data_IF_174368609061
#
_entry.id   IF_174368609061
#
_cell.length_a   1.000
_cell.length_b   1.000
_cell.length_c   1.000
_cell.angle_alpha   90.00
_cell.angle_beta   90.00
_cell.angle_gamma   90.00
#
_symmetry.space_group_name_H-M   'P 1'
#
loop_
_entity.id
_entity.type
_entity.pdbx_description
1 polymer ?
#
# COMPACT_ATOMS: atom_id res chain seq x y z
N UNK A 1 -28.28 55.44 -6.27
CA UNK A 1 -27.59 54.54 -6.81
C UNK A 1 -26.23 54.26 -5.55
N UNK A 2 -25.85 55.33 -4.70
CA UNK A 2 -25.19 55.09 -3.75
C UNK A 2 -24.93 53.94 -2.77
N UNK A 3 -26.66 54.23 -1.91
CA UNK A 3 -27.09 53.70 -1.26
C UNK A 3 -27.08 52.28 -1.40
N UNK A 4 -27.34 51.90 -2.80
CA UNK A 4 -27.74 50.24 -2.75
C UNK A 4 -26.53 49.60 -2.94
N UNK A 5 -25.06 50.22 -3.48
CA UNK A 5 -24.27 49.76 -3.19
C UNK A 5 -23.05 49.15 -1.89
N UNK A 6 -23.22 50.56 -1.01
CA UNK A 6 -23.50 50.53 0.63
C UNK A 6 -24.23 49.13 0.99
N UNK A 7 -25.52 49.12 0.75
CA UNK A 7 -26.34 47.61 1.27
C UNK A 7 -26.07 46.60 0.59
N UNK A 8 -25.05 46.48 -0.68
CA UNK A 8 -25.06 45.37 -1.26
C UNK A 8 -23.48 44.60 -1.12
N UNK A 9 -22.34 45.71 -0.98
CA UNK A 9 -21.43 45.21 -1.03
C UNK A 9 -21.24 44.35 0.16
N UNK A 10 -21.26 43.94 0.98
CA UNK A 10 -20.94 42.91 2.09
C UNK A 10 -21.89 41.62 1.52
N UNK A 11 -22.66 42.30 1.09
CA UNK A 11 -23.23 40.21 0.13
C UNK A 11 -22.73 39.77 -0.90
N UNK A 12 -22.06 40.58 -1.83
CA UNK A 12 -20.92 40.55 -2.80
C UNK A 12 -19.71 40.10 -2.17
N UNK A 13 -19.22 40.50 -1.38
CA UNK A 13 -17.88 40.19 -1.10
C UNK A 13 -18.04 39.01 0.02
N UNK A 14 -19.35 38.22 0.72
CA UNK A 14 -19.64 36.75 1.08
C UNK A 14 -19.71 36.09 0.11
N UNK A 15 -20.16 36.46 -1.13
CA UNK A 15 -20.42 35.50 -2.48
C UNK A 15 -19.05 35.13 -2.96
N UNK A 16 -18.03 36.21 -3.11
CA UNK A 16 -17.02 35.77 -3.82
C UNK A 16 -16.04 35.08 -2.51
N UNK A 17 -15.93 35.21 -1.03
CA UNK A 17 -15.06 34.56 0.14
C UNK A 17 -15.93 33.01 -0.17
N UNK A 18 -16.98 33.26 -0.59
CA UNK A 18 -17.74 31.66 -0.61
C UNK A 18 -17.56 31.21 -1.46
N UNK A 19 -17.10 31.23 -3.07
CA UNK A 19 -16.97 30.95 -4.17
C UNK A 19 -15.44 30.37 -4.03
N UNK A 20 -14.83 31.37 -3.66
CA UNK A 20 -13.46 31.52 -3.19
C UNK A 20 -13.22 29.92 -2.51
N UNK A 21 -13.75 29.63 -1.42
CA UNK A 21 -13.45 29.03 -0.75
C UNK A 21 -14.10 27.54 -1.26
N UNK A 22 -15.19 27.63 -1.90
CA UNK A 22 -15.64 26.23 -2.84
C UNK A 22 -14.48 25.83 -3.63
N UNK A 23 -13.78 26.99 -4.18
CA UNK A 23 -13.23 26.16 -5.81
C UNK A 23 -11.65 25.75 -4.64
N UNK A 24 -11.32 26.42 -3.78
CA UNK A 24 -10.44 25.74 -3.44
C UNK A 24 -10.42 24.62 -2.77
N UNK A 25 -11.43 24.21 -1.63
CA UNK A 25 -11.77 22.63 -1.61
C UNK A 25 -11.69 21.43 -2.77
N UNK A 26 -12.71 22.08 -3.85
CA UNK A 26 -12.24 21.17 -5.04
C UNK A 26 -11.50 20.80 -5.17
N UNK A 27 -10.30 21.82 -5.84
CA UNK A 27 -8.96 22.00 -5.80
C UNK A 27 -8.13 20.97 -5.27
N UNK A 28 -8.69 21.62 -3.35
CA UNK A 28 -7.62 20.11 -2.85
C UNK A 28 -8.42 18.38 -2.85
N UNK A 29 -9.69 18.88 -2.78
CA UNK A 29 -10.01 16.89 -2.81
C UNK A 29 -9.61 16.85 -4.57
N UNK A 30 -9.84 17.17 -5.36
CA UNK A 30 -9.39 16.75 -6.68
C UNK A 30 -7.74 16.50 -6.89
N UNK A 31 -6.58 17.10 -5.97
CA UNK A 31 -5.44 16.92 -5.53
C UNK A 31 -5.40 15.25 -4.62
N UNK A 32 -6.08 15.39 -3.91
CA UNK A 32 -6.27 14.05 -2.88
C UNK A 32 -6.55 12.84 -3.31
N UNK A 33 -7.64 13.53 -4.08
CA UNK A 33 -7.85 11.78 -5.22
C UNK A 33 -6.81 11.25 -6.09
N UNK A 34 -6.19 12.04 -6.84
CA UNK A 34 -5.54 11.69 -7.19
C UNK A 34 -4.36 11.17 -6.52
N UNK A 35 -3.46 11.55 -5.50
CA UNK A 35 -2.69 10.74 -4.86
C UNK A 35 -3.17 9.28 -4.07
N UNK A 36 -4.56 9.39 -4.20
CA UNK A 36 -5.17 8.00 -3.30
C UNK A 36 -5.22 6.91 -4.67
N UNK A 37 -5.68 7.57 -5.88
CA UNK A 37 -5.29 6.57 -7.04
C UNK A 37 -3.75 6.08 -6.91
N UNK A 38 -2.72 6.82 -7.45
CA UNK A 38 -1.82 6.77 -7.71
C UNK A 38 -1.16 5.80 -5.94
N UNK A 39 -1.45 6.40 -5.06
CA UNK A 39 -0.92 5.45 -4.21
C UNK A 39 -2.18 4.15 -4.40
N UNK A 40 -2.89 3.64 -4.48
CA UNK A 40 -3.35 2.86 -4.60
C UNK A 40 -2.64 1.71 -5.40
N UNK A 41 -3.08 2.01 -6.88
CA UNK A 41 -1.86 1.54 -7.58
C UNK A 41 -0.88 1.20 -7.72
N UNK A 42 -0.33 1.80 -6.45
CA UNK A 42 1.63 1.46 -5.93
C UNK A 42 1.21 0.51 -5.06
N UNK A 43 0.24 0.55 -4.04
CA UNK A 43 0.06 -0.57 -3.12
C UNK A 43 -0.34 -1.89 -3.62
N UNK A 44 -1.35 -1.82 -4.91
CA UNK A 44 -1.44 -3.07 -5.53
C UNK A 44 -0.32 -3.34 -6.19
N UNK A 45 0.22 -2.91 -7.09
CA UNK A 45 1.71 -3.40 -7.81
C UNK A 45 2.70 -3.93 -6.28
N UNK A 46 2.79 -2.99 -5.83
CA UNK A 46 3.86 -3.64 -4.79
C UNK A 46 2.96 -5.26 -4.01
N UNK A 47 2.36 -5.38 -3.81
CA UNK A 47 1.19 -6.37 -3.35
C UNK A 47 1.44 -7.55 -4.13
N UNK A 48 1.23 -7.43 -5.55
CA UNK A 48 1.84 -8.27 -6.87
C UNK A 48 2.96 -8.93 -6.74
N UNK A 49 3.98 -7.88 -6.84
CA UNK A 49 5.12 -8.01 -6.89
C UNK A 49 5.56 -9.37 -5.67
N UNK A 50 5.43 -8.94 -4.26
CA UNK A 50 5.50 -9.40 -3.49
C UNK A 50 4.93 -10.95 -2.98
N UNK A 51 3.58 -10.97 -3.82
CA UNK A 51 2.89 -12.52 -3.95
C UNK A 51 3.85 -13.19 -4.91
N UNK A 52 4.45 -12.57 -6.41
CA UNK A 52 4.88 -13.40 -6.71
C UNK A 52 6.25 -13.25 -6.45
N UNK A 53 6.68 -12.84 -5.58
CA UNK A 53 8.11 -13.51 -5.31
C UNK A 53 8.57 -14.36 -3.89
N UNK A 54 7.25 -14.52 -3.38
CA UNK A 54 6.67 -15.09 -2.27
C UNK A 54 6.41 -16.87 -3.23
N UNK A 55 5.75 -16.77 -4.16
CA UNK A 55 5.44 -17.69 -4.97
C UNK A 55 6.72 -18.57 -5.53
N UNK A 56 7.74 -17.85 -5.53
CA UNK A 56 9.08 -18.12 -6.58
C UNK A 56 9.85 -18.38 -5.55
N UNK A 57 9.95 -18.23 -4.29
CA UNK A 57 10.29 -18.77 -3.02
C UNK A 57 10.00 -20.12 -2.61
N UNK A 58 9.08 -20.28 -2.57
CA UNK A 58 8.26 -21.53 -2.35
C UNK A 58 8.66 -22.67 -3.34
N UNK A 59 8.14 -22.30 -4.82
CA UNK A 59 8.77 -23.28 -5.72
C UNK A 59 10.13 -24.07 -5.35
N UNK A 60 10.77 -22.72 -5.06
CA UNK A 60 12.66 -23.00 -4.88
C UNK A 60 12.73 -23.98 -3.59
N UNK A 61 12.26 -23.68 -2.89
CA UNK A 61 12.78 -24.61 -0.95
C UNK A 61 11.68 -25.57 -1.02
N UNK A 62 10.44 -25.41 -1.94
CA UNK A 62 9.68 -27.05 -1.64
C UNK A 62 10.27 -28.06 -2.81
N UNK A 63 11.34 -27.31 -3.77
CA UNK A 63 11.58 -28.37 -4.97
C UNK A 63 13.34 -28.87 -4.28
N UNK A 64 13.29 -28.18 -3.46
CA UNK A 64 14.85 -28.22 -2.74
C UNK A 64 14.94 -29.46 -1.56
N UNK A 65 13.28 -29.00 -0.99
CA UNK A 65 12.89 -29.65 0.32
C UNK A 65 13.68 -29.34 1.81
N UNK A 66 14.11 -28.36 1.45
CA UNK A 66 14.62 -27.54 3.11
C UNK A 66 14.91 -26.41 2.48
N UNK A 67 14.94 -25.32 3.67
CA UNK A 67 14.98 -24.15 3.86
C UNK A 67 16.31 -23.63 4.57
N UNK A 68 16.84 -22.77 4.47
CA UNK A 68 17.66 -21.86 5.46
C UNK A 68 17.51 -20.93 6.58
N UNK A 69 17.77 -21.03 7.55
CA UNK A 69 17.27 -20.12 8.91
C UNK A 69 17.32 -18.40 8.08
N UNK A 70 18.30 -17.78 6.92
CA UNK A 70 18.10 -16.55 6.39
C UNK A 70 16.75 -16.60 5.63
N UNK A 71 16.69 -17.82 4.48
CA UNK A 71 15.67 -17.73 3.76
C UNK A 71 13.91 -17.88 4.35
N UNK A 72 13.90 -18.36 5.43
CA UNK A 72 12.73 -18.35 6.23
C UNK A 72 12.36 -17.23 6.88
N UNK A 73 13.55 -16.63 7.20
CA UNK A 73 13.35 -14.93 7.48
C UNK A 73 13.01 -14.45 6.60
N UNK A 74 13.98 -14.11 5.42
CA UNK A 74 13.62 -13.36 4.17
C UNK A 74 12.14 -13.87 3.36
N UNK A 75 11.32 -14.77 3.12
CA UNK A 75 10.07 -14.99 2.97
C UNK A 75 9.30 -14.75 3.61
N UNK A 76 9.56 -14.62 5.57
CA UNK A 76 8.45 -14.16 6.63
C UNK A 76 7.93 -12.57 6.68
N UNK A 77 9.48 -12.03 6.50
CA UNK A 77 8.87 -10.70 5.96
C UNK A 77 8.91 -10.46 5.10
N UNK A 78 8.68 -10.99 3.95
CA UNK A 78 7.94 -10.56 2.39
C UNK A 78 6.50 -10.86 2.71
N UNK A 79 6.44 -12.00 3.85
CA UNK A 79 5.00 -12.50 3.58
C UNK A 79 3.86 -11.09 4.75
N UNK A 80 4.99 -10.89 5.69
CA UNK A 80 4.19 -9.61 6.92
C UNK A 80 4.10 -8.67 5.88
N UNK A 81 4.64 -8.19 5.14
CA UNK A 81 4.32 -7.00 4.38
C UNK A 81 3.23 -7.23 3.45
N UNK A 82 3.45 -8.59 2.95
CA UNK A 82 2.27 -8.47 1.82
C UNK A 82 0.62 -8.22 2.89
N UNK A 83 1.01 -9.11 3.72
CA UNK A 83 -0.23 -9.73 4.64
C UNK A 83 -0.62 -7.76 5.05
N UNK A 84 0.23 -7.18 5.84
CA UNK A 84 -0.53 -6.15 5.78
C UNK A 84 -0.98 -5.07 5.00
N UNK A 85 -0.67 -5.10 3.37
CA UNK A 85 -1.03 -4.87 2.44
C UNK A 85 -2.22 -5.16 2.35
N UNK A 86 -2.93 -6.43 2.82
CA UNK A 86 -4.36 -7.10 2.02
C UNK A 86 -4.15 -8.09 1.73
N UNK A 87 -3.14 -8.64 1.62
CA UNK A 87 -3.11 -10.25 1.33
C UNK A 87 -4.16 -10.86 1.48
N UNK A 88 -4.13 -12.05 0.78
CA UNK A 88 -4.83 -12.98 0.49
C UNK A 88 -4.73 -14.34 1.10
N UNK A 89 -5.62 -15.68 1.65
CA UNK A 89 -4.99 -16.43 2.55
C UNK A 89 -4.46 -17.74 1.66
N UNK A 90 -4.68 -17.16 0.50
CA UNK A 90 -3.57 -18.57 -0.51
C UNK A 90 -2.46 -18.46 -0.51
N UNK A 91 -1.41 -17.22 0.18
CA UNK A 91 0.08 -17.02 0.36
C UNK A 91 0.36 -17.71 1.76
N UNK A 92 -0.81 -17.33 2.77
CA UNK A 92 -0.70 -17.99 4.29
C UNK A 92 -0.30 -19.20 4.20
N UNK A 93 -1.14 -19.82 3.25
CA UNK A 93 -0.83 -21.51 3.21
C UNK A 93 0.60 -22.02 2.33
N UNK A 94 0.93 -21.19 1.62
CA UNK A 94 2.67 -21.34 1.00
C UNK A 94 3.60 -21.14 2.06
N UNK A 95 3.25 -20.11 2.90
CA UNK A 95 4.56 -19.96 4.39
C UNK A 95 4.03 -20.92 5.02
N UNK A 96 2.83 -21.32 5.51
CA UNK A 96 2.29 -22.34 6.44
C UNK A 96 3.44 -23.78 6.11
N UNK A 97 3.24 -24.04 4.82
CA UNK A 97 3.71 -25.06 4.12
C UNK A 97 5.46 -25.05 4.25
N UNK A 98 5.82 -23.74 4.16
CA UNK A 98 7.36 -23.75 4.33
C UNK A 98 8.06 -23.40 5.76
N UNK A 99 6.86 -23.25 6.47
CA UNK A 99 7.55 -23.27 7.88
C UNK A 99 7.49 -24.70 8.60
N UNK A 100 7.07 -25.75 7.88
CA UNK A 100 7.33 -26.82 8.11
C UNK A 100 8.37 -27.56 7.17
N UNK A 101 8.98 -26.85 6.51
CA UNK A 101 10.82 -27.57 6.10
C UNK A 101 10.98 -28.10 7.07
N UNK A 102 12.42 -28.34 6.53
CA UNK A 102 13.48 -28.91 7.31
C UNK A 102 14.16 -27.38 7.22
N UNK A 103 14.47 -26.82 8.62
CA UNK A 103 15.44 -25.74 8.57
C UNK A 103 16.89 -26.23 8.55
N UNK A 104 17.88 -26.70 7.55
CA UNK A 104 19.00 -26.59 7.06
C UNK A 104 19.92 -25.58 8.11
N UNK A 105 20.98 -25.59 9.49
CA UNK A 105 21.67 -24.45 9.60
C UNK A 105 23.52 -24.61 8.80
N UNK A 106 23.49 -24.22 7.91
CA UNK A 106 24.98 -23.95 7.24
C UNK A 106 25.72 -24.00 8.36
N UNK A 107 25.72 -25.14 9.22
CA UNK A 107 27.11 -24.87 9.64
C UNK A 107 28.27 -24.47 9.11
N UNK A 108 28.93 -23.44 9.47
CA UNK A 108 30.22 -22.68 9.17
C UNK A 108 31.15 -23.87 9.82
N UNK A 109 31.64 -24.36 8.54
CA UNK A 109 33.13 -25.27 8.43
C UNK A 109 34.13 -24.01 8.73
N UNK A 110 34.66 -23.45 9.28
CA UNK A 110 35.83 -23.35 9.62
C UNK A 110 37.24 -24.04 8.99
#
# INVERSE_FOLDING_TARGET
>A
MKDFVIKYWVQVLFGLVMGGLGTALKVLEKRMRKQTCDYKALKEGTQALLRSEIIRCYDVYMERGYISIHGLESVSSMYEAYHTLGGNGTVTKLMEELRELPVKTRKIEK
#
